data_IF_057057347736
#
_entry.id   IF_057057347736
#
_cell.length_a   1.000
_cell.length_b   1.000
_cell.length_c   1.000
_cell.angle_alpha   90.00
_cell.angle_beta   90.00
_cell.angle_gamma   90.00
#
_symmetry.space_group_name_H-M   'P 1'
#
loop_
_entity.id
_entity.type
_entity.pdbx_description
1 polymer ?
#
# COMPACT_ATOMS: atom_id res chain seq x y z
N UNK A 1 -12.65 63.50 37.25
CA UNK A 1 -13.44 62.26 36.96
C UNK A 1 -12.95 62.28 35.62
N UNK A 2 -12.30 61.64 34.62
CA UNK A 2 -12.16 61.01 33.95
C UNK A 2 -11.88 60.05 33.01
N UNK A 3 -13.22 59.15 32.79
CA UNK A 3 -13.25 59.01 31.03
C UNK A 3 -12.86 56.96 31.45
N UNK A 4 -13.08 56.25 32.74
CA UNK A 4 -12.42 55.12 32.72
C UNK A 4 -13.32 53.79 32.20
N UNK A 5 -15.06 54.46 31.70
CA UNK A 5 -16.07 53.46 31.04
C UNK A 5 -16.13 53.27 29.60
N UNK A 6 -15.54 54.71 28.59
CA UNK A 6 -15.02 54.88 27.69
C UNK A 6 -13.88 53.78 27.22
N UNK A 7 -12.98 53.51 27.60
CA UNK A 7 -11.81 52.95 27.83
C UNK A 7 -12.26 51.61 28.14
N UNK A 8 -13.07 51.34 29.10
CA UNK A 8 -13.65 49.58 29.04
C UNK A 8 -14.39 49.31 27.52
N UNK A 9 -15.21 49.91 27.02
CA UNK A 9 -16.11 49.31 25.61
C UNK A 9 -15.54 49.08 24.32
N UNK A 10 -13.90 50.36 24.38
CA UNK A 10 -13.03 49.92 23.53
C UNK A 10 -12.16 48.80 23.75
N UNK A 11 -11.50 48.44 25.13
CA UNK A 11 -11.09 47.40 25.24
C UNK A 11 -11.63 46.01 24.82
N UNK A 12 -13.25 45.89 25.08
CA UNK A 12 -14.13 44.58 24.57
C UNK A 12 -14.10 44.56 23.61
N UNK A 13 -13.93 45.70 22.57
CA UNK A 13 -14.30 46.02 21.31
C UNK A 13 -13.66 45.60 20.43
N UNK A 14 -12.37 45.49 20.86
CA UNK A 14 -10.35 44.83 20.64
C UNK A 14 -10.95 43.26 20.70
N UNK A 15 -11.19 42.86 21.46
CA UNK A 15 -11.28 41.67 22.22
C UNK A 15 -12.40 40.72 21.33
N UNK A 16 -13.66 41.34 21.06
CA UNK A 16 -14.42 40.73 20.11
C UNK A 16 -14.22 40.28 19.23
N UNK A 17 -13.54 41.50 18.32
CA UNK A 17 -12.80 41.59 17.17
C UNK A 17 -12.09 40.29 16.66
N UNK A 18 -10.98 40.22 18.08
CA UNK A 18 -9.46 39.04 17.83
C UNK A 18 -10.46 37.75 17.86
N UNK A 19 -11.24 37.80 19.09
CA UNK A 19 -11.75 36.38 19.17
C UNK A 19 -12.92 35.93 17.58
N UNK A 20 -12.98 37.00 17.24
CA UNK A 20 -14.27 36.46 15.86
C UNK A 20 -13.41 36.11 14.71
N UNK A 21 -11.98 36.68 14.92
CA UNK A 21 -11.03 36.59 13.40
C UNK A 21 -10.80 35.01 14.36
N UNK A 22 -10.23 34.78 15.19
CA UNK A 22 -9.85 33.78 15.59
C UNK A 22 -10.62 32.24 15.55
N UNK A 23 -12.00 32.60 15.64
CA UNK A 23 -13.08 31.54 15.38
C UNK A 23 -13.38 31.39 13.57
N UNK A 24 -13.16 32.64 12.96
CA UNK A 24 -13.22 32.68 11.37
C UNK A 24 -12.08 31.81 11.16
N UNK A 25 -10.45 31.86 11.31
CA UNK A 25 -9.36 31.15 11.39
C UNK A 25 -9.76 29.87 11.54
N UNK A 26 -10.61 29.28 12.39
CA UNK A 26 -10.21 27.83 13.08
C UNK A 26 -11.28 27.23 12.03
N UNK A 27 -12.41 28.35 12.00
CA UNK A 27 -13.52 27.88 11.07
C UNK A 27 -12.87 26.94 9.28
N UNK A 28 -12.12 28.38 8.96
CA UNK A 28 -11.51 28.31 7.36
C UNK A 28 -10.28 27.33 7.29
N UNK A 29 -9.29 26.98 8.60
CA UNK A 29 -8.64 26.54 9.06
C UNK A 29 -9.03 24.72 9.11
N UNK A 30 -10.04 24.62 9.65
CA UNK A 30 -11.07 23.05 10.00
C UNK A 30 -11.53 23.24 8.84
N UNK A 31 -11.33 23.59 7.59
CA UNK A 31 -12.47 23.21 6.24
C UNK A 31 -11.16 22.61 5.34
N UNK A 32 -10.56 22.33 5.38
CA UNK A 32 -9.72 21.34 4.87
C UNK A 32 -9.81 19.85 5.56
N UNK A 33 -10.97 19.91 5.48
CA UNK A 33 -12.11 18.22 5.19
C UNK A 33 -11.25 17.46 4.08
N UNK A 34 -10.05 16.89 4.60
CA UNK A 34 -10.14 15.98 3.39
C UNK A 34 -11.33 14.95 3.57
N UNK A 35 -12.34 15.26 2.11
CA UNK A 35 -13.07 14.12 1.94
C UNK A 35 -12.90 12.85 2.31
N UNK A 36 -13.27 11.55 2.81
CA UNK A 36 -13.18 10.11 2.28
C UNK A 36 -13.47 9.95 0.98
N UNK A 37 -14.43 10.79 0.40
CA UNK A 37 -14.34 10.67 -1.04
C UNK A 37 -13.27 10.98 -2.21
N UNK A 38 -12.28 12.00 -2.08
CA UNK A 38 -10.98 12.41 -2.67
C UNK A 38 -9.83 11.11 -2.57
N UNK A 39 -9.49 10.75 -1.22
CA UNK A 39 -8.82 9.42 -1.09
C UNK A 39 -9.29 8.31 -2.07
N UNK A 40 -10.62 8.08 -1.95
CA UNK A 40 -11.02 6.79 -2.78
C UNK A 40 -11.00 6.79 -3.94
N UNK A 41 -10.41 7.42 -4.82
CA UNK A 41 -9.97 8.21 -6.40
C UNK A 41 -8.84 7.27 -6.35
N UNK A 42 -7.82 8.09 -5.54
CA UNK A 42 -5.95 7.62 -5.23
C UNK A 42 -5.78 6.04 -5.30
N UNK A 43 -6.50 5.86 -4.00
CA UNK A 43 -6.62 4.04 -3.77
C UNK A 43 -7.16 3.33 -5.09
N UNK A 44 -8.15 3.69 -5.27
CA UNK A 44 -8.93 2.87 -6.41
C UNK A 44 -7.85 2.56 -7.51
N UNK A 45 -7.40 3.98 -8.08
CA UNK A 45 -6.15 3.88 -8.64
C UNK A 45 -4.96 2.81 -8.23
N UNK A 46 -4.57 3.14 -6.85
CA UNK A 46 -3.29 2.10 -6.72
C UNK A 46 -3.74 0.82 -6.96
N UNK A 47 -5.17 -0.02 -6.36
CA UNK A 47 -5.84 -1.17 -6.42
C UNK A 47 -5.71 -1.85 -7.86
N UNK A 48 -5.70 -0.86 -8.44
CA UNK A 48 -6.33 -0.89 -9.90
C UNK A 48 -4.73 -1.29 -10.94
N UNK A 49 -3.87 -0.83 -10.12
CA UNK A 49 -2.40 -0.24 -10.84
C UNK A 49 -1.84 -1.68 -10.18
N UNK A 50 -1.90 -2.25 -8.99
CA UNK A 50 -1.51 -3.56 -8.10
C UNK A 50 -2.36 -4.48 -8.29
N UNK A 51 -3.51 -4.53 -9.10
CA UNK A 51 -3.88 -5.85 -9.46
C UNK A 51 -3.15 -6.23 -11.06
N UNK A 52 -3.25 -4.71 -12.30
CA UNK A 52 -2.82 -5.04 -13.30
C UNK A 52 -0.93 -5.84 -12.93
N UNK A 53 -0.59 -5.31 -12.34
CA UNK A 53 0.90 -5.79 -12.21
C UNK A 53 1.35 -7.24 -11.89
N UNK A 54 0.34 -7.54 -10.92
CA UNK A 54 0.05 -8.84 -10.55
C UNK A 54 -0.43 -9.80 -11.30
N UNK A 55 -1.35 -9.39 -12.21
CA UNK A 55 -1.89 -9.82 -13.13
C UNK A 55 -0.92 -10.46 -14.70
N UNK A 56 0.08 -9.05 -15.01
CA UNK A 56 0.92 -9.30 -15.58
C UNK A 56 2.08 -10.37 -15.23
N UNK A 57 2.63 -10.40 -14.18
CA UNK A 57 3.57 -11.23 -13.39
C UNK A 57 3.35 -13.04 -13.67
N UNK A 58 1.59 -12.76 -13.07
CA UNK A 58 1.81 -14.16 -13.80
C UNK A 58 1.17 -14.85 -14.53
N UNK A 59 0.95 -13.50 -16.16
CA UNK A 59 1.35 -14.05 -17.27
C UNK A 59 2.42 -14.71 -17.85
N UNK A 60 2.42 -15.84 -18.27
CA UNK A 60 3.93 -16.24 -18.85
C UNK A 60 4.21 -15.54 -20.18
N UNK A 61 5.40 -14.99 -20.47
CA UNK A 61 6.14 -14.46 -21.49
C UNK A 61 6.33 -15.08 -22.79
N UNK A 62 5.79 -16.46 -22.93
CA UNK A 62 5.97 -17.38 -24.05
C UNK A 62 4.64 -18.85 -23.48
N UNK A 63 3.95 -19.24 -24.72
CA UNK A 63 3.34 -20.18 -24.67
C UNK A 63 4.48 -21.53 -24.10
N UNK A 64 4.13 -22.32 -22.84
CA UNK A 64 4.56 -23.12 -22.32
C UNK A 64 5.44 -22.87 -21.17
N UNK A 65 6.05 -21.60 -20.94
CA UNK A 65 6.60 -21.31 -20.10
C UNK A 65 6.00 -20.57 -18.75
N UNK A 66 6.53 -21.11 -17.72
CA UNK A 66 6.47 -20.93 -16.19
C UNK A 66 5.63 -19.38 -15.87
N UNK A 67 5.41 -18.38 -15.44
CA UNK A 67 5.07 -16.98 -15.37
C UNK A 67 6.28 -17.01 -14.00
N UNK A 68 7.02 -15.34 -14.11
CA UNK A 68 7.60 -14.65 -13.45
C UNK A 68 7.14 -14.86 -12.00
N UNK A 69 5.82 -14.55 -11.81
CA UNK A 69 4.96 -14.38 -10.49
C UNK A 69 5.64 -15.96 -9.90
N UNK A 70 5.00 -17.30 -10.67
CA UNK A 70 5.50 -18.44 -10.50
C UNK A 70 7.10 -18.85 -9.52
N UNK A 71 8.02 -18.08 -10.58
CA UNK A 71 9.29 -18.65 -10.22
C UNK A 71 9.46 -17.72 -9.27
N UNK A 72 9.19 -16.50 -8.56
CA UNK A 72 8.95 -15.71 -7.07
C UNK A 72 8.65 -16.97 -6.10
N UNK A 73 7.53 -17.06 -6.37
CA UNK A 73 6.67 -17.99 -5.04
C UNK A 73 7.26 -19.14 -5.36
N UNK A 74 7.81 -20.32 -6.44
CA UNK A 74 8.30 -21.32 -6.06
C UNK A 74 9.51 -21.47 -5.10
N UNK A 75 9.31 -22.51 -4.21
CA UNK A 75 10.36 -22.78 -3.50
C UNK A 75 10.18 -21.70 -2.26
N UNK A 76 9.36 -20.91 -1.72
CA UNK A 76 8.87 -20.75 -0.31
C UNK A 76 9.68 -20.66 0.89
N UNK A 77 9.70 -22.49 1.00
CA UNK A 77 10.58 -23.30 1.79
C UNK A 77 12.09 -22.99 1.80
N UNK A 78 12.38 -22.18 0.89
CA UNK A 78 14.55 -22.37 0.57
C UNK A 78 14.57 -21.29 1.77
N UNK A 79 16.16 -21.40 1.94
CA UNK A 79 17.13 -20.66 2.42
C UNK A 79 17.52 -19.52 1.47
N UNK A 80 17.12 -19.46 0.10
CA UNK A 80 17.58 -18.53 -0.68
C UNK A 80 16.24 -17.46 -1.54
N UNK A 81 15.50 -17.95 -0.18
CA UNK A 81 13.72 -17.09 -0.31
C UNK A 81 14.57 -15.07 -0.15
N UNK A 82 14.97 -14.88 0.45
CA UNK A 82 15.48 -13.39 0.54
C UNK A 82 16.18 -12.50 -0.57
N UNK A 83 16.59 -13.54 -1.57
CA UNK A 83 17.10 -12.88 -3.00
C UNK A 83 15.80 -12.99 -4.31
N UNK A 84 14.69 -14.15 -3.72
CA UNK A 84 13.74 -14.02 -4.44
C UNK A 84 12.40 -12.73 -4.41
N UNK A 85 12.51 -12.62 -2.60
CA UNK A 85 11.74 -11.77 -2.52
C UNK A 85 12.18 -9.95 -2.81
N UNK A 86 13.26 -9.90 -3.11
CA UNK A 86 14.35 -8.95 -3.47
C UNK A 86 13.81 -8.52 -4.91
N UNK A 87 14.31 -9.88 -5.68
CA UNK A 87 13.83 -9.80 -7.43
C UNK A 87 12.58 -9.28 -7.69
N UNK A 88 11.30 -10.00 -6.47
CA UNK A 88 10.00 -9.45 -6.90
C UNK A 88 9.69 -7.96 -6.90
N UNK A 89 10.03 -7.73 -6.12
CA UNK A 89 10.08 -6.06 -5.20
C UNK A 89 10.02 -5.19 -6.38
N UNK A 90 11.80 -5.38 -7.00
CA UNK A 90 12.38 -4.92 -8.29
C UNK A 90 11.79 -4.83 -9.12
N UNK A 91 10.87 -6.19 -9.58
CA UNK A 91 10.13 -6.41 -10.46
C UNK A 91 8.99 -5.26 -10.36
N UNK A 92 8.15 -5.09 -9.74
CA UNK A 92 6.78 -5.16 -9.01
C UNK A 92 6.56 -3.95 -9.19
N UNK A 93 7.57 -2.97 -7.89
CA UNK A 93 7.89 -1.82 -8.69
C UNK A 93 8.44 -1.33 -9.71
N UNK A 94 9.20 -1.73 -10.25
CA UNK A 94 9.72 -1.26 -11.95
C UNK A 94 8.18 -1.24 -12.86
N UNK A 95 7.19 -2.16 -12.45
CA UNK A 95 6.47 -2.39 -13.60
C UNK A 95 5.13 -0.95 -12.90
N UNK A 96 5.00 -0.90 -11.26
CA UNK A 96 4.29 0.02 -11.42
C UNK A 96 4.65 1.34 -11.28
N UNK A 97 6.03 1.64 -11.64
CA UNK A 97 6.48 2.62 -12.26
C UNK A 97 6.69 2.85 -13.96
N UNK A 98 6.13 2.16 -14.46
CA UNK A 98 6.46 2.60 -15.89
C UNK A 98 5.51 2.98 -16.48
N UNK A 99 6.25 4.57 -17.03
CA UNK A 99 5.33 5.38 -17.57
C UNK A 99 6.10 6.00 -18.62
N UNK A 100 5.43 6.19 -19.67
CA UNK A 100 5.74 7.42 -21.04
C UNK A 100 6.79 8.30 -20.73
N UNK A 101 6.26 9.13 -19.75
CA UNK A 101 6.49 10.24 -19.60
C UNK A 101 6.24 10.76 -18.20
N UNK A 102 7.31 11.39 -16.95
CA UNK A 102 6.99 12.17 -15.87
C UNK A 102 8.09 11.34 -14.81
N UNK A 103 8.22 11.60 -13.57
CA UNK A 103 9.03 11.17 -12.38
C UNK A 103 8.53 9.91 -11.74
N UNK A 104 9.06 8.79 -11.50
CA UNK A 104 8.65 7.75 -10.97
C UNK A 104 7.68 7.90 -9.34
N UNK A 105 6.69 7.44 -9.04
CA UNK A 105 6.32 7.01 -8.19
C UNK A 105 6.97 6.80 -7.11
N UNK A 106 6.88 7.18 -5.58
CA UNK A 106 7.68 6.78 -3.97
C UNK A 106 6.40 6.01 -3.90
N UNK A 107 6.72 4.58 -4.31
CA UNK A 107 5.87 3.12 -3.62
C UNK A 107 6.66 2.41 -3.11
N UNK A 108 5.97 2.06 -1.82
CA UNK A 108 6.14 1.14 -1.14
C UNK A 108 5.52 -0.29 -1.21
N UNK A 109 6.29 -1.11 -0.68
CA UNK A 109 5.06 -2.26 -0.77
C UNK A 109 5.94 -3.42 0.69
N UNK A 110 4.87 -3.98 0.26
CA UNK A 110 4.92 -5.47 2.05
C UNK A 110 4.65 -6.63 0.92
N UNK A 111 5.04 -7.93 0.43
CA UNK A 111 3.98 -8.89 0.37
C UNK A 111 4.41 -9.85 1.19
N UNK A 112 3.08 -11.01 1.13
CA UNK A 112 2.79 -12.03 1.72
C UNK A 112 2.51 -13.11 1.07
N UNK A 113 3.02 -14.46 1.30
CA UNK A 113 2.26 -15.14 0.63
C UNK A 113 1.79 -16.57 1.55
N UNK A 114 0.32 -17.07 1.34
CA UNK A 114 -0.59 -17.55 2.15
C UNK A 114 -0.72 -19.27 0.95
N UNK A 115 -0.08 -20.14 2.24
CA UNK A 115 0.12 -20.99 1.53
C UNK A 115 -0.57 -22.64 2.69
N UNK A 116 -1.23 -23.38 2.02
CA UNK A 116 -1.48 -24.84 2.86
C UNK A 116 -0.37 -25.46 3.56
N UNK A 117 -0.49 -26.04 4.17
CA UNK A 117 0.86 -27.05 4.97
C UNK A 117 -0.20 -27.93 5.88
N UNK A 118 -0.71 -29.57 5.70
CA UNK A 118 -1.27 -30.16 5.96
C UNK A 118 -2.62 -29.60 6.32
N UNK A 119 -3.43 -29.57 7.36
CA UNK A 119 -4.56 -28.91 7.95
C UNK A 119 -4.38 -27.69 8.07
N UNK A 120 -3.29 -26.77 8.29
CA UNK A 120 -3.33 -25.17 8.37
C UNK A 120 -3.07 -24.44 7.56
N UNK A 121 -3.17 -23.31 7.15
CA UNK A 121 -3.32 -22.10 6.42
C UNK A 121 -1.57 -21.20 6.96
N UNK A 122 -0.63 -21.31 6.64
CA UNK A 122 0.51 -20.65 7.16
C UNK A 122 1.19 -19.46 5.92
N UNK A 123 1.28 -18.65 6.25
CA UNK A 123 2.12 -16.97 5.56
C UNK A 123 3.70 -17.08 5.82
N UNK A 124 4.13 -16.51 4.67
CA UNK A 124 5.71 -16.15 4.53
C UNK A 124 5.40 -14.87 3.90
N UNK A 125 6.43 -13.97 4.62
CA UNK A 125 6.76 -12.49 4.40
C UNK A 125 7.74 -12.91 3.07
N UNK A 126 6.94 -12.32 1.48
CA UNK A 126 7.81 -12.65 0.29
C UNK A 126 8.99 -11.25 0.15
N UNK A 127 8.59 -9.76 0.51
CA UNK A 127 9.30 -9.30 0.61
C UNK A 127 8.89 -7.98 1.78
N UNK A 128 9.63 -7.45 2.54
CA UNK A 128 9.53 -6.08 3.84
C UNK A 128 10.16 -4.72 3.35
N UNK A 129 9.32 -3.71 2.50
CA UNK A 129 9.71 -2.33 1.98
C UNK A 129 9.39 -1.29 3.33
N UNK A 130 10.23 -1.35 4.46
CA UNK A 130 9.72 -1.22 5.48
C UNK A 130 8.46 -1.04 6.18
N UNK A 131 8.11 -1.04 7.58
CA UNK A 131 6.72 -1.02 8.19
C UNK A 131 6.14 -0.16 7.91
N UNK A 132 5.30 -0.22 7.23
CA UNK A 132 4.01 0.80 7.30
C UNK A 132 3.73 0.86 8.36
N UNK A 133 3.63 2.61 8.68
CA UNK A 133 3.40 3.52 10.15
C UNK A 133 2.06 2.93 10.39
N UNK A 134 0.89 1.98 9.71
CA UNK A 134 -0.53 2.28 9.69
C UNK A 134 -1.30 4.16 9.32
N UNK A 135 -0.09 4.36 9.04
CA UNK A 135 -0.93 6.22 8.40
C UNK A 135 -0.75 6.75 7.62
N UNK A 136 -0.27 5.46 6.74
CA UNK A 136 -0.18 5.75 4.93
C UNK A 136 -1.44 5.17 4.38
N UNK A 137 -2.35 5.63 3.79
CA UNK A 137 -3.42 4.76 2.68
C UNK A 137 -2.52 4.14 2.06
N UNK A 138 -2.71 2.46 2.49
CA UNK A 138 -2.42 1.33 2.32
C UNK A 138 -3.15 0.68 1.27
N UNK A 139 -3.07 0.34 0.12
CA UNK A 139 -4.42 -0.86 -0.12
C UNK A 139 -3.63 -2.21 -0.65
N UNK A 140 -4.62 -3.15 -0.55
CA UNK A 140 -4.55 -4.80 -0.77
C UNK A 140 -4.75 -5.06 -1.94
N UNK A 141 -3.80 -5.81 -2.84
CA UNK A 141 -3.81 -6.43 -3.41
C UNK A 141 -3.80 -7.67 -3.76
N UNK A 142 -4.59 -9.03 -4.21
CA UNK A 142 -4.03 -10.44 -3.98
C UNK A 142 -4.56 -10.86 -5.44
N UNK A 143 -3.71 -12.51 -5.46
CA UNK A 143 -3.74 -12.94 -6.61
C UNK A 143 -3.47 -14.41 -6.11
N UNK A 144 -4.14 -15.33 -6.26
CA UNK A 144 -4.47 -17.02 -6.40
C UNK A 144 -3.57 -17.49 -7.43
N UNK A 145 -1.97 -18.22 -6.91
CA UNK A 145 -0.65 -18.68 -7.92
C UNK A 145 -1.12 -20.34 -7.95
N UNK A 146 -0.92 -20.59 -9.07
CA UNK A 146 -1.16 -22.46 -9.50
C UNK A 146 0.49 -22.60 -9.69
N UNK A 147 0.71 -23.44 -8.59
CA UNK A 147 2.37 -23.94 -8.24
C UNK A 147 2.45 -25.51 -8.57
N UNK A 148 2.41 -26.02 -9.72
CA UNK A 148 2.52 -27.48 -10.48
C UNK A 148 4.37 -27.84 -9.92
N UNK A 149 3.45 -28.92 -9.23
CA UNK A 149 4.97 -29.24 -8.43
C UNK A 149 5.81 -29.44 -7.24
N UNK A 150 4.40 -28.23 -6.08
CA UNK A 150 5.46 -27.03 -5.27
C UNK A 150 6.02 -28.31 -4.21
N UNK A 151 6.99 -27.13 -3.60
CA UNK A 151 7.92 -28.46 -2.84
C UNK A 151 7.50 -27.39 -1.57
N UNK A 152 6.24 -28.14 -0.73
CA UNK A 152 5.82 -27.82 0.44
C UNK A 152 7.39 -28.16 1.49
N UNK A 153 7.03 -26.63 2.16
CA UNK A 153 7.74 -27.02 3.59
C UNK A 153 7.67 -28.34 3.84
N UNK A 154 6.14 -28.92 4.03
CA UNK A 154 6.29 -30.61 4.40
C UNK A 154 6.55 -31.61 3.66
N UNK A 155 7.65 -31.48 2.53
CA UNK A 155 8.06 -32.51 2.10
C UNK A 155 7.21 -33.32 0.61
N UNK A 156 5.88 -32.80 0.71
CA UNK A 156 4.09 -32.88 0.07
C UNK A 156 4.35 -32.44 -1.67
N UNK A 157 5.54 -33.51 -2.27
CA UNK A 157 5.53 -32.82 -3.80
C UNK A 157 3.83 -33.17 -4.43
N UNK A 158 3.15 -32.01 -4.81
CA UNK A 158 2.12 -32.18 -5.21
C UNK A 158 1.77 -30.38 -5.86
N UNK A 159 0.79 -30.51 -6.96
CA UNK A 159 0.38 -29.06 -7.31
C UNK A 159 0.18 -28.34 -6.09
N UNK A 160 -0.27 -27.23 -5.89
CA UNK A 160 -0.55 -26.31 -5.08
C UNK A 160 -1.03 -24.97 -5.64
N UNK A 161 -2.18 -24.24 -4.66
CA UNK A 161 -2.63 -22.99 -4.92
C UNK A 161 -2.14 -22.12 -3.50
N UNK A 162 -1.62 -20.96 -4.34
CA UNK A 162 -0.56 -20.17 -2.54
C UNK A 162 -1.47 -18.84 -3.73
N UNK A 163 -1.76 -17.99 -1.99
CA UNK A 163 -2.16 -16.46 -2.26
C UNK A 163 -1.07 -15.48 -2.23
N UNK A 164 -0.83 -15.12 -3.28
CA UNK A 164 0.19 -13.90 -3.04
C UNK A 164 -1.07 -12.50 -2.01
N UNK A 165 -0.05 -11.63 -2.10
CA UNK A 165 -0.72 -10.91 -1.24
C UNK A 165 0.10 -9.16 -0.66
N UNK A 166 -0.24 -8.62 -1.79
CA UNK A 166 0.46 -7.66 -1.53
C UNK A 166 0.15 -6.42 -0.98
N UNK A 167 0.21 -5.71 0.00
CA UNK A 167 0.11 -4.44 0.07
C UNK A 167 1.16 -3.29 -0.06
N UNK A 168 0.36 -2.49 -0.91
CA UNK A 168 0.96 -1.20 -1.41
C UNK A 168 0.43 0.11 -1.27
N UNK A 169 1.25 0.73 -1.22
CA UNK A 169 1.02 2.38 -0.62
C UNK A 169 2.19 3.59 -1.11
N UNK A 170 1.94 5.02 -1.32
CA UNK A 170 3.02 6.05 -1.29
C UNK A 170 3.02 6.83 0.02
N UNK A 171 4.62 6.81 -0.43
CA UNK A 171 4.69 7.71 1.30
C UNK A 171 5.06 9.43 0.67
#
# INVERSE_FOLDING_TARGET
MVNDAGQLYTMEGIAAAIIMILTAYIIVSTASIYTPGDTHITDMQLEQLGSDVLAMMDTPKKAGETSDLVKYVENIGNLDYNINGEKFKDMFLRYCNTTSEGTDDNLKMHAFVYYRKGDAILNKTLEDTDLSTGRDNAVRVTRFVYLPGGSSDDGSSGDQIVLVEVLLWRE
#
